data_IF_436440433205
#
_entry.id   IF_436440433205
#
_cell.length_a   1.000
_cell.length_b   1.000
_cell.length_c   1.000
_cell.angle_alpha   90.00
_cell.angle_beta   90.00
_cell.angle_gamma   90.00
#
_symmetry.space_group_name_H-M   'P 1'
#
loop_
_entity.id
_entity.type
_entity.pdbx_description
1 polymer ?
#
# COMPACT_ATOMS: atom_id res chain seq x y z
N UNK A 1 -8.92 -4.43 -8.19
CA UNK A 1 -8.10 -3.84 -7.15
C UNK A 1 -6.81 -4.32 -7.34
N UNK A 2 -5.85 -5.48 -7.25
CA UNK A 2 -4.57 -5.73 -7.43
C UNK A 2 -4.37 -5.44 -8.87
N UNK A 3 -5.04 -4.97 -9.81
CA UNK A 3 -4.25 -4.23 -11.06
C UNK A 3 -4.08 -3.11 -11.11
N UNK A 4 -4.39 -2.17 -10.00
CA UNK A 4 -4.47 -0.57 -9.41
C UNK A 4 -3.10 -0.36 -8.93
N UNK A 5 -2.77 -1.49 -8.17
CA UNK A 5 -1.09 -1.72 -7.42
C UNK A 5 -0.28 -1.44 -8.54
N UNK A 6 -0.71 -3.02 -9.55
CA UNK A 6 0.21 -3.27 -10.44
C UNK A 6 0.54 -2.32 -11.59
N UNK A 7 -0.96 -1.47 -11.99
CA UNK A 7 -0.60 -0.36 -13.07
C UNK A 7 0.53 0.54 -12.76
N UNK A 8 1.07 0.62 -11.27
CA UNK A 8 2.01 1.49 -10.80
C UNK A 8 3.25 1.40 -11.50
N UNK A 9 3.48 0.16 -11.05
CA UNK A 9 4.98 -0.64 -11.42
C UNK A 9 4.92 -0.86 -13.05
N UNK A 10 3.93 -1.32 -13.74
CA UNK A 10 3.89 -1.05 -15.06
C UNK A 10 4.55 0.16 -15.52
N UNK A 11 3.47 1.44 -15.36
CA UNK A 11 4.25 2.68 -15.64
C UNK A 11 5.63 3.06 -14.85
N UNK A 12 6.46 2.69 -13.97
CA UNK A 12 7.58 2.66 -13.40
C UNK A 12 8.10 2.38 -14.71
N UNK A 13 8.15 0.95 -15.27
CA UNK A 13 8.89 0.53 -15.55
C UNK A 13 9.57 1.37 -17.36
N UNK A 14 7.77 1.43 -17.63
CA UNK A 14 7.49 2.04 -19.07
C UNK A 14 8.08 3.74 -19.05
N UNK A 15 8.47 4.56 -17.99
CA UNK A 15 8.82 5.55 -17.06
C UNK A 15 10.02 5.78 -17.54
N UNK A 16 10.73 4.19 -16.44
CA UNK A 16 12.17 4.66 -16.51
C UNK A 16 12.70 3.95 -17.92
N UNK A 17 12.30 3.14 -18.86
CA UNK A 17 12.63 2.65 -20.09
C UNK A 17 12.46 3.75 -21.08
N UNK A 18 11.46 4.26 -21.44
CA UNK A 18 11.47 5.86 -22.03
C UNK A 18 12.56 6.86 -21.74
N UNK A 19 12.87 6.96 -20.59
CA UNK A 19 13.47 8.13 -19.69
C UNK A 19 14.69 7.83 -19.43
N UNK A 20 15.20 6.20 -20.00
CA UNK A 20 16.25 5.69 -19.44
C UNK A 20 17.77 6.83 -19.13
N UNK A 21 17.95 7.89 -19.83
CA UNK A 21 19.39 8.51 -19.46
C UNK A 21 18.41 9.54 -18.10
N UNK A 22 17.65 10.07 -18.44
CA UNK A 22 17.23 11.03 -17.36
C UNK A 22 17.27 10.26 -15.87
N UNK A 23 16.51 9.59 -15.84
CA UNK A 23 16.52 8.18 -14.67
C UNK A 23 17.40 8.18 -14.10
N UNK A 24 18.47 7.34 -14.87
CA UNK A 24 19.81 7.22 -14.61
C UNK A 24 20.86 8.26 -14.22
N UNK A 25 20.80 8.98 -14.44
CA UNK A 25 21.33 10.23 -14.44
C UNK A 25 20.68 11.21 -12.85
N UNK A 26 19.46 11.47 -12.79
CA UNK A 26 19.12 11.55 -11.47
C UNK A 26 19.65 10.53 -9.94
N UNK A 27 19.17 9.67 -10.55
CA UNK A 27 19.55 8.43 -9.38
C UNK A 27 20.99 8.55 -9.42
N UNK A 28 22.04 9.13 -10.32
CA UNK A 28 23.42 8.88 -10.20
C UNK A 28 24.08 9.97 -9.10
N UNK A 29 22.63 11.65 -9.65
CA UNK A 29 23.09 12.19 -8.91
C UNK A 29 23.14 12.44 -7.31
N UNK A 30 21.50 11.62 -7.88
CA UNK A 30 21.01 11.35 -5.59
C UNK A 30 21.87 10.52 -4.98
N UNK A 31 22.05 9.55 -5.47
CA UNK A 31 23.67 8.49 -4.76
C UNK A 31 24.87 9.36 -4.66
N UNK A 32 24.86 10.39 -5.16
CA UNK A 32 26.22 11.06 -5.70
C UNK A 32 27.28 9.93 -5.90
N UNK A 33 26.95 9.53 -6.55
CA UNK A 33 27.63 8.10 -7.80
C UNK A 33 28.31 8.70 -9.07
N UNK A 34 28.87 8.22 -10.07
CA UNK A 34 29.24 8.00 -11.29
C UNK A 34 28.03 7.61 -12.61
N UNK A 35 27.39 8.70 -13.08
CA UNK A 35 26.62 8.32 -13.93
C UNK A 35 26.35 7.23 -14.18
N UNK A 36 27.62 6.06 -15.19
CA UNK A 36 27.88 4.70 -15.32
C UNK A 36 26.92 3.59 -14.39
N UNK A 37 26.95 4.48 -12.52
CA UNK A 37 26.33 3.33 -11.45
C UNK A 37 25.22 3.77 -11.31
N UNK A 38 24.48 5.06 -11.90
CA UNK A 38 23.29 5.31 -12.02
C UNK A 38 22.58 4.67 -12.95
N UNK A 39 22.70 4.34 -14.44
CA UNK A 39 22.39 3.85 -15.79
C UNK A 39 22.56 2.31 -14.82
N UNK A 40 23.61 1.40 -14.94
CA UNK A 40 23.40 0.30 -14.43
C UNK A 40 22.28 0.20 -13.30
N UNK A 41 22.36 0.60 -12.53
CA UNK A 41 21.06 0.65 -11.09
C UNK A 41 20.05 0.65 -12.05
N UNK A 42 19.23 1.47 -12.56
CA UNK A 42 18.20 1.87 -13.36
C UNK A 42 18.08 0.49 -14.23
N UNK A 43 19.09 -0.10 -14.88
CA UNK A 43 18.86 -1.37 -15.34
C UNK A 43 18.51 -2.67 -14.58
N UNK A 44 19.00 -2.48 -13.76
CA UNK A 44 19.01 -3.47 -12.84
C UNK A 44 17.44 -3.81 -12.07
N UNK A 45 17.08 -2.37 -11.58
CA UNK A 45 15.43 -1.98 -11.13
C UNK A 45 14.37 -2.47 -12.44
N UNK A 46 14.65 -2.16 -13.12
CA UNK A 46 13.57 -1.98 -14.04
C UNK A 46 13.97 -3.68 -14.50
N UNK A 47 14.91 -4.42 -14.53
CA UNK A 47 14.78 -6.10 -14.66
C UNK A 47 14.36 -6.37 -13.56
N UNK A 48 14.04 -5.67 -12.44
CA UNK A 48 14.02 -6.67 -11.08
C UNK A 48 12.05 -6.21 -11.20
N UNK A 49 11.44 -5.10 -11.39
CA UNK A 49 10.43 -5.21 -11.61
C UNK A 49 9.53 -5.83 -12.52
N UNK A 50 10.51 -5.82 -13.58
CA UNK A 50 9.79 -6.56 -14.44
C UNK A 50 9.47 -7.76 -14.15
N UNK A 51 10.56 -8.60 -13.66
CA UNK A 51 10.49 -10.04 -13.12
C UNK A 51 9.47 -10.23 -11.98
N UNK A 52 9.26 -9.31 -11.33
CA UNK A 52 8.00 -9.39 -10.27
C UNK A 52 6.72 -9.04 -10.74
N UNK A 53 6.91 -7.90 -11.97
CA UNK A 53 5.51 -8.23 -12.37
C UNK A 53 4.82 -9.65 -13.27
N UNK A 54 6.06 -10.29 -13.84
CA UNK A 54 5.76 -11.26 -14.58
C UNK A 54 5.60 -12.62 -13.93
N UNK A 55 5.97 -12.45 -12.47
CA UNK A 55 6.10 -13.67 -11.55
C UNK A 55 4.81 -13.45 -10.98
N UNK A 56 3.91 -12.34 -10.62
CA UNK A 56 2.93 -11.71 -9.97
C UNK A 56 1.53 -11.64 -11.07
N UNK A 57 1.66 -12.00 -12.46
CA UNK A 57 0.85 -11.88 -13.09
C UNK A 57 0.54 -12.64 -14.04
N UNK A 58 1.59 -13.37 -14.45
CA UNK A 58 2.02 -14.53 -15.43
C UNK A 58 2.57 -15.90 -14.35
N UNK A 59 2.65 -16.20 -13.39
CA UNK A 59 2.72 -17.40 -12.82
C UNK A 59 2.13 -17.43 -11.53
N UNK A 60 1.55 -18.80 -10.89
CA UNK A 60 1.32 -19.11 -9.39
C UNK A 60 2.23 -18.97 -8.78
N UNK A 61 3.56 -18.43 -8.53
CA UNK A 61 4.42 -17.63 -7.76
C UNK A 61 4.45 -16.15 -7.20
N UNK A 62 2.68 -16.03 -7.16
CA UNK A 62 2.65 -14.43 -6.96
C UNK A 62 3.34 -13.59 -5.32
N UNK A 63 3.38 -14.46 -4.74
CA UNK A 63 4.00 -14.63 -3.24
C UNK A 63 5.32 -14.29 -3.60
N UNK A 64 5.97 -14.66 -4.62
CA UNK A 64 7.92 -14.69 -4.86
C UNK A 64 7.79 -13.40 -5.15
N UNK A 65 6.78 -12.87 -6.27
CA UNK A 65 6.73 -11.59 -6.96
C UNK A 65 6.78 -10.44 -6.22
N UNK A 66 5.90 -10.61 -5.26
CA UNK A 66 5.35 -9.10 -4.21
C UNK A 66 6.17 -9.53 -3.51
N UNK A 67 7.40 -10.35 -2.41
CA UNK A 67 8.43 -10.17 -1.89
C UNK A 67 9.51 -9.66 -3.11
N UNK A 68 9.87 -10.00 -4.20
CA UNK A 68 10.86 -9.56 -5.07
C UNK A 68 10.27 -7.76 -4.87
N UNK A 69 9.30 -7.56 -5.64
CA UNK A 69 9.65 -6.25 -5.25
C UNK A 69 9.61 -5.67 -4.19
N UNK A 70 8.80 -6.01 -2.93
CA UNK A 70 9.56 -5.45 -1.40
C UNK A 70 11.06 -5.55 -1.49
N UNK A 71 11.99 -6.34 -1.94
CA UNK A 71 13.20 -6.56 -1.60
C UNK A 71 14.13 -5.10 -2.61
N UNK A 72 13.21 -5.12 -3.53
CA UNK A 72 13.79 -4.32 -4.41
C UNK A 72 13.68 -2.87 -4.08
N UNK A 73 11.97 -2.72 -3.56
CA UNK A 73 12.06 -0.81 -2.37
C UNK A 73 12.76 -1.28 -1.37
N UNK A 74 13.11 -1.83 -0.37
CA UNK A 74 14.07 -1.83 0.56
C UNK A 74 15.71 -1.91 0.17
N UNK A 75 16.26 -2.10 -1.09
CA UNK A 75 17.64 -2.30 -1.62
C UNK A 75 17.36 -0.46 -2.44
N UNK A 76 16.50 -0.13 -2.89
CA UNK A 76 15.88 1.38 -3.33
C UNK A 76 15.47 2.04 -1.73
N UNK A 77 15.35 2.05 -0.92
CA UNK A 77 15.28 2.68 0.39
C UNK A 77 17.10 2.51 1.05
N UNK A 78 17.86 1.42 0.93
CA UNK A 78 19.51 1.84 1.38
C UNK A 78 19.62 2.62 0.52
N UNK A 79 19.62 2.56 -0.53
CA UNK A 79 20.92 3.15 -1.24
C UNK A 79 19.97 4.70 -1.66
N UNK A 80 18.88 5.43 -1.19
CA UNK A 80 18.52 6.62 -0.85
C UNK A 80 18.09 7.42 0.57
N UNK A 81 18.48 6.21 1.50
CA UNK A 81 18.18 6.90 2.79
C UNK A 81 19.38 7.90 3.21
N UNK A 82 19.90 8.08 2.54
CA UNK A 82 21.25 8.89 3.08
C UNK A 82 20.73 10.26 2.25
N UNK A 83 19.77 10.59 1.76
CA UNK A 83 18.70 11.53 1.35
C UNK A 83 17.68 11.61 2.36
N UNK A 84 17.92 12.04 3.83
CA UNK A 84 16.53 11.94 4.60
C UNK A 84 15.97 13.48 4.15
N UNK A 85 16.24 14.64 3.25
CA UNK A 85 16.33 15.42 3.47
C UNK A 85 14.48 15.82 2.37
N UNK A 86 14.14 14.14 2.08
CA UNK A 86 12.84 13.54 1.29
C UNK A 86 12.02 12.83 2.33
N UNK A 87 11.48 13.37 3.06
CA UNK A 87 10.27 12.97 4.19
C UNK A 87 8.76 12.52 3.56
N UNK A 88 8.77 13.48 2.48
CA UNK A 88 7.44 12.89 1.37
C UNK A 88 8.14 11.57 1.06
N UNK A 89 9.07 11.05 0.14
CA UNK A 89 9.88 10.37 -0.21
C UNK A 89 9.68 8.82 0.48
N UNK A 90 10.13 8.77 1.83
CA UNK A 90 10.04 8.00 3.23
C UNK A 90 8.72 7.19 3.30
N UNK A 91 7.71 8.47 3.45
CA UNK A 91 5.96 8.49 3.45
C UNK A 91 5.71 7.88 2.33
N UNK A 92 6.00 8.02 1.02
CA UNK A 92 5.59 7.20 -0.32
C UNK A 92 5.96 6.10 -0.63
N UNK A 93 7.17 5.76 0.18
CA UNK A 93 7.82 4.59 -0.26
C UNK A 93 6.95 3.72 1.02
N UNK A 94 7.00 4.34 2.26
CA UNK A 94 6.00 3.43 3.35
C UNK A 94 4.83 2.95 2.52
N UNK A 95 3.73 4.07 2.31
CA UNK A 95 2.39 3.44 1.38
C UNK A 95 2.65 2.65 0.52
N UNK A 96 4.04 2.64 -0.54
CA UNK A 96 3.68 1.70 -1.49
C UNK A 96 3.87 0.12 -1.05
N UNK A 97 4.66 0.21 -0.37
CA UNK A 97 5.15 -1.18 0.68
C UNK A 97 4.04 -1.51 1.50
N UNK A 98 3.05 -0.52 2.09
CA UNK A 98 1.61 -1.11 2.27
C UNK A 98 0.96 -1.61 1.67
N UNK A 99 0.83 -1.01 0.46
CA UNK A 99 -0.11 -1.59 -0.29
C UNK A 99 0.28 -3.05 -1.03
N UNK A 100 1.70 -3.20 -1.55
CA UNK A 100 2.55 -4.68 -1.53
C UNK A 100 1.97 -5.35 -0.38
N UNK A 101 2.22 -4.98 0.97
CA UNK A 101 1.96 -5.78 2.12
C UNK A 101 0.54 -6.82 1.82
N UNK A 102 -0.55 -5.72 1.91
CA UNK A 102 -1.77 -5.86 1.96
C UNK A 102 -2.32 -6.93 0.38
N UNK A 103 -1.12 -6.49 -0.92
CA UNK A 103 -1.74 -7.46 -2.01
C UNK A 103 -1.41 -8.75 -1.39
N UNK A 104 0.32 -9.04 -0.75
CA UNK A 104 0.71 -10.23 -0.17
C UNK A 104 -0.16 -10.66 0.41
N UNK A 105 -1.04 -9.93 1.64
CA UNK A 105 -1.89 -10.58 2.34
C UNK A 105 -3.54 -10.91 1.61
N UNK A 106 -4.12 -10.34 0.84
CA UNK A 106 -5.33 -10.67 -0.63
C UNK A 106 -4.15 -11.99 -0.99
N UNK A 107 -3.23 -12.42 -1.45
CA UNK A 107 -2.77 -13.41 -1.92
C UNK A 107 -2.96 -14.91 -0.96
N UNK A 108 -2.21 -14.39 0.30
CA UNK A 108 -2.42 -15.81 1.44
C UNK A 108 -3.94 -16.12 1.50
N UNK A 109 -4.65 -15.45 1.76
CA UNK A 109 -6.24 -14.76 2.13
C UNK A 109 -6.74 -15.79 0.64
N UNK A 110 -6.58 -15.96 -0.57
CA UNK A 110 -6.96 -16.75 -1.50
C UNK A 110 -6.73 -18.14 -1.55
N UNK A 111 -5.25 -18.55 -0.87
CA UNK A 111 -5.21 -20.00 -1.32
C UNK A 111 -5.48 -20.69 0.31
N UNK A 112 -6.57 -20.54 1.21
CA UNK A 112 -7.18 -21.11 2.06
C UNK A 112 -6.26 -22.16 2.88
N UNK A 113 -4.71 -21.40 3.24
CA UNK A 113 -3.47 -22.05 3.51
C UNK A 113 -3.54 -22.14 5.43
N UNK A 114 -3.86 -23.69 6.09
CA UNK A 114 -3.08 -23.29 7.31
C UNK A 114 -3.12 -22.92 8.07
N UNK A 115 -3.45 -22.76 9.80
CA UNK A 115 -3.55 -22.17 10.57
C UNK A 115 -2.26 -21.36 10.88
N UNK A 116 -1.05 -21.87 10.21
CA UNK A 116 0.26 -21.08 10.78
C UNK A 116 0.60 -19.74 9.86
N UNK A 117 -0.35 -19.62 8.56
CA UNK A 117 -0.41 -18.45 7.45
C UNK A 117 -1.21 -17.56 8.36
N UNK A 118 -2.22 -18.03 9.03
CA UNK A 118 -2.84 -16.70 10.02
C UNK A 118 -2.59 -15.88 10.53
N UNK A 119 -0.88 -16.36 11.43
CA UNK A 119 -0.69 -15.44 12.02
C UNK A 119 0.30 -14.58 11.20
N UNK A 120 0.76 -15.04 9.88
CA UNK A 120 1.21 -14.21 9.25
C UNK A 120 0.67 -13.05 8.14
N UNK A 121 -1.06 -13.68 7.66
CA UNK A 121 -1.59 -12.84 7.51
C UNK A 121 -1.94 -11.32 8.23
N UNK A 122 -2.22 -11.94 9.66
CA UNK A 122 -2.66 -10.69 10.55
C UNK A 122 -1.38 -9.87 10.72
N UNK A 123 -0.33 -10.07 10.94
CA UNK A 123 1.40 -9.18 10.71
C UNK A 123 1.02 -8.74 9.76
N UNK A 124 1.03 -9.24 8.21
CA UNK A 124 0.61 -8.16 7.48
C UNK A 124 -0.23 -7.23 6.99
N UNK A 125 -1.51 -7.81 7.83
CA UNK A 125 -2.73 -6.87 7.58
C UNK A 125 -2.19 -5.28 8.61
N UNK A 126 -1.56 -5.69 9.85
CA UNK A 126 -1.08 -5.11 10.73
C UNK A 126 -0.08 -3.77 9.95
N UNK A 127 0.89 -4.39 9.70
CA UNK A 127 1.51 -3.43 8.48
C UNK A 127 1.74 -3.00 7.78
N UNK A 128 0.60 -3.81 6.37
CA UNK A 128 0.02 -3.16 5.98
C UNK A 128 -0.58 -1.57 6.16
N UNK A 129 -2.07 -1.39 7.57
CA UNK A 129 -2.72 -0.24 7.45
C UNK A 129 -1.46 0.64 8.60
N UNK A 130 -0.49 0.51 8.74
CA UNK A 130 1.02 1.04 9.02
C UNK A 130 1.47 1.81 8.16
N UNK A 131 2.04 1.17 7.46
CA UNK A 131 2.24 1.86 6.02
C UNK A 131 1.61 2.30 5.58
N UNK A 132 -0.08 2.37 5.38
CA UNK A 132 -0.82 3.43 4.33
C UNK A 132 -0.84 4.31 5.34
N UNK A 133 -0.85 4.21 6.63
CA UNK A 133 -1.24 5.78 7.22
C UNK A 133 -0.39 6.92 7.41
N UNK A 134 0.62 6.41 6.52
CA UNK A 134 1.72 7.70 5.91
C UNK A 134 1.09 8.51 5.40
N UNK A 135 -0.08 8.27 4.67
CA UNK A 135 -1.21 8.99 3.82
C UNK A 135 -1.37 10.32 4.36
N UNK A 136 -1.82 9.79 5.46
CA UNK A 136 -2.77 11.11 6.72
C UNK A 136 -1.36 11.77 6.82
N UNK A 137 0.06 11.52 7.14
CA UNK A 137 0.84 12.17 7.58
C UNK A 137 1.16 13.37 6.75
N UNK A 138 1.85 12.85 5.57
CA UNK A 138 1.64 13.80 4.43
C UNK A 138 0.56 14.65 4.46
N UNK A 139 -0.29 14.30 4.59
CA UNK A 139 -1.45 15.36 4.33
C UNK A 139 -1.78 16.49 5.45
N UNK A 140 -1.31 15.90 6.68
CA UNK A 140 -1.10 16.97 7.84
C UNK A 140 -0.02 18.17 7.56
N UNK A 141 1.04 17.17 7.22
CA UNK A 141 2.25 18.24 6.59
C UNK A 141 2.14 18.78 5.79
N UNK A 142 1.00 19.01 5.27
CA UNK A 142 0.79 19.43 3.96
C UNK A 142 0.71 20.70 4.03
N UNK A 143 -0.09 20.97 5.28
CA UNK A 143 -0.48 22.07 5.67
C UNK A 143 -1.90 22.72 5.26
N UNK A 144 -2.78 21.63 4.59
CA UNK A 144 -3.89 22.06 4.13
C UNK A 144 -5.27 22.71 5.04
N UNK A 145 -5.99 23.35 4.92
CA UNK A 145 -7.07 23.80 5.14
C UNK A 145 -7.34 23.22 6.98
N UNK A 146 -7.17 23.97 7.87
CA UNK A 146 -7.84 23.27 9.41
C UNK A 146 -8.85 22.01 9.10
N UNK A 147 -9.79 22.53 8.71
CA UNK A 147 -10.83 21.84 8.37
C UNK A 147 -10.21 19.83 7.89
N UNK A 148 -9.62 19.97 6.93
CA UNK A 148 -9.10 18.80 6.61
C UNK A 148 -7.84 17.84 7.08
N UNK A 149 -6.78 19.14 7.67
CA UNK A 149 -6.28 18.31 8.55
C UNK A 149 -6.68 17.79 10.12
N UNK A 150 -8.05 17.81 10.74
CA UNK A 150 -8.86 17.55 11.44
C UNK A 150 -9.44 16.42 10.92
N UNK A 151 -9.88 15.92 9.94
CA UNK A 151 -10.53 14.97 8.90
C UNK A 151 -9.37 13.76 8.79
N UNK A 152 -8.09 14.70 8.45
CA UNK A 152 -6.83 13.21 8.08
C UNK A 152 -6.41 12.92 9.45
N UNK A 153 -6.43 13.79 10.77
CA UNK A 153 -6.15 12.97 11.54
C UNK A 153 -7.48 11.63 12.62
N UNK A 154 -8.60 12.35 11.84
CA UNK A 154 -9.84 11.38 12.32
C UNK A 154 -9.35 10.35 11.49
N UNK A 155 -9.34 10.35 10.33
CA UNK A 155 -9.29 8.88 9.86
C UNK A 155 -8.10 8.06 10.21
N UNK A 156 -6.97 9.39 9.96
CA UNK A 156 -5.91 7.98 10.56
C UNK A 156 -6.03 7.38 12.03
N UNK A 157 -6.40 8.07 12.94
CA UNK A 157 -7.05 7.08 14.23
C UNK A 157 -7.70 6.09 13.92
N UNK A 158 -9.15 6.35 12.88
CA UNK A 158 -9.83 5.22 12.86
C UNK A 158 -8.97 4.19 11.89
N UNK A 159 -8.40 4.31 10.85
CA UNK A 159 -7.80 3.50 10.36
C UNK A 159 -6.38 2.77 11.03
N UNK A 160 -6.14 3.21 12.01
CA UNK A 160 -5.19 2.35 12.54
C UNK A 160 -5.34 1.91 13.75
N UNK A 161 -6.51 2.06 14.74
CA UNK A 161 -7.23 1.08 15.84
C UNK A 161 -7.87 0.36 14.24
N UNK A 162 -7.69 0.25 13.69
CA UNK A 162 -8.89 -0.70 12.41
C UNK A 162 -10.49 -0.80 12.93
N UNK A 163 -10.75 0.67 13.24
CA UNK A 163 -12.14 0.50 13.57
C UNK A 163 -13.53 0.69 12.59
N UNK A 164 -14.16 0.09 12.20
CA UNK A 164 -15.37 -0.13 11.19
C UNK A 164 -14.26 0.39 9.43
N UNK A 165 -13.34 -0.51 9.64
CA UNK A 165 -12.30 -0.21 8.59
C UNK A 165 -12.74 -0.39 7.03
N UNK A 166 -13.71 -0.70 6.89
CA UNK A 166 -14.08 -1.32 5.70
C UNK A 166 -14.83 0.50 5.29
N UNK A 167 -15.79 1.09 6.15
CA UNK A 167 -16.11 2.52 6.09
C UNK A 167 -15.22 3.54 5.68
N UNK A 168 -14.09 3.45 6.53
CA UNK A 168 -12.84 4.17 6.61
C UNK A 168 -12.19 4.35 5.58
N UNK A 169 -11.64 3.03 5.10
CA UNK A 169 -11.30 3.11 4.07
C UNK A 169 -11.82 3.86 2.40
N UNK A 170 -12.97 3.18 2.86
CA UNK A 170 -13.84 4.12 1.56
C UNK A 170 -14.14 6.02 1.75
N UNK A 171 -14.16 6.11 3.04
CA UNK A 171 -13.96 7.32 3.30
C UNK A 171 -12.45 7.95 2.65
N UNK A 172 -11.74 7.27 3.00
CA UNK A 172 -9.82 7.38 2.55
C UNK A 172 -9.70 7.93 1.15
N UNK A 173 -10.61 6.94 0.46
CA UNK A 173 -10.69 7.06 -1.06
C UNK A 173 -11.43 8.14 -1.65
N UNK A 174 -12.56 8.75 -1.03
CA UNK A 174 -13.39 9.81 -1.31
C UNK A 174 -12.34 10.84 -0.95
N UNK A 175 -11.54 11.12 0.14
CA UNK A 175 -10.96 12.63 0.55
C UNK A 175 -9.42 12.28 -0.37
N UNK A 176 -9.13 11.28 -0.60
CA UNK A 176 -7.64 11.24 -1.49
C UNK A 176 -7.94 11.53 -3.38
N UNK A 177 -9.40 11.30 -3.12
CA UNK A 177 -10.15 11.62 -4.96
C UNK A 177 -10.11 13.30 -4.57
N UNK A 178 -10.90 14.01 -3.72
CA UNK A 178 -11.00 15.38 -3.22
C UNK A 178 -9.77 15.98 -3.17
N UNK A 179 -8.67 15.52 -2.45
CA UNK A 179 -7.22 15.94 -2.45
C UNK A 179 -6.36 16.31 -3.61
N UNK A 180 -6.29 14.80 -4.17
CA UNK A 180 -5.67 14.47 -5.57
C UNK A 180 -5.89 15.03 -7.11
N UNK A 181 -7.30 15.39 -6.49
CA UNK A 181 -8.13 15.36 -8.30
C UNK A 181 -8.60 17.00 -8.23
N UNK A 182 -9.34 16.89 -7.28
CA UNK A 182 -10.26 18.27 -7.03
C UNK A 182 -9.40 19.53 -6.74
N UNK A 183 -8.40 19.24 -5.27
CA UNK A 183 -7.79 20.45 -4.52
C UNK A 183 -6.66 20.77 -5.46
N UNK A 184 -5.30 20.02 -5.69
CA UNK A 184 -4.04 20.01 -5.55
C UNK A 184 -3.52 20.25 -6.62
N UNK A 185 -4.14 19.13 -7.96
CA UNK A 185 -3.30 18.74 -9.08
C UNK A 185 -4.99 18.17 -10.35
N UNK A 186 -5.82 19.24 -10.03
CA UNK A 186 -6.88 19.37 -11.55
C UNK A 186 -5.96 20.04 -12.25
N UNK A 187 -4.99 20.56 -12.51
CA UNK A 187 -3.95 21.15 -13.37
C UNK A 187 -3.14 20.07 -13.84
N UNK A 188 -2.46 19.24 -13.16
CA UNK A 188 -1.85 18.09 -13.41
C UNK A 188 -2.81 17.11 -14.48
N UNK A 189 -3.68 16.95 -14.40
CA UNK A 189 -4.55 15.91 -15.65
C UNK A 189 -4.56 16.56 -16.67
N UNK A 190 -4.48 18.20 -17.24
CA UNK A 190 -4.63 18.47 -18.24
C UNK A 190 -3.43 19.79 -18.89
N UNK A 191 -2.35 19.86 -17.93
CA UNK A 191 -1.52 20.87 -17.91
C UNK A 191 -0.24 20.62 -17.90
N UNK A 192 0.21 19.41 -18.02
CA UNK A 192 1.81 19.07 -18.45
C UNK A 192 1.98 18.66 -19.94
N UNK A 193 2.67 19.22 -19.95
CA UNK A 193 3.27 19.16 -21.73
C UNK A 193 4.19 17.62 -21.84
N UNK A 194 4.21 16.85 -20.87
CA UNK A 194 4.81 15.84 -20.58
C UNK A 194 3.49 14.67 -20.13
N UNK A 195 3.15 14.44 -21.39
CA UNK A 195 2.24 13.55 -20.82
C UNK A 195 2.56 11.79 -20.35
N UNK A 196 3.34 11.48 -20.02
CA UNK A 196 4.03 10.32 -19.34
C UNK A 196 3.75 10.46 -18.47
N UNK A 197 4.04 11.70 -17.39
CA UNK A 197 3.94 12.13 -16.33
C UNK A 197 2.85 12.00 -15.47
N UNK A 198 2.33 12.99 -16.53
CA UNK A 198 0.87 12.94 -15.77
C UNK A 198 0.27 11.37 -15.90
N UNK A 199 0.61 10.31 -16.54
CA UNK A 199 -0.10 8.87 -16.74
C UNK A 199 0.94 8.36 -15.11
N UNK A 200 1.83 8.50 -14.81
CA UNK A 200 2.50 8.44 -13.92
C UNK A 200 1.98 8.51 -12.55
N UNK A 201 1.65 10.20 -12.28
CA UNK A 201 1.03 10.43 -11.14
C UNK A 201 -0.43 10.06 -11.40
N UNK A 202 -1.02 9.88 -12.09
CA UNK A 202 -2.41 8.93 -12.20
C UNK A 202 -1.99 6.99 -11.69
N UNK A 203 -1.09 6.75 -12.42
CA UNK A 203 -0.52 5.26 -11.56
C UNK A 203 -0.64 5.17 -9.98
N UNK A 204 -0.17 6.28 -9.62
CA UNK A 204 0.23 6.59 -8.52
C UNK A 204 -0.77 6.60 -7.65
N UNK A 205 -1.79 7.69 -8.18
CA UNK A 205 -3.30 7.79 -7.59
C UNK A 205 -4.35 6.52 -7.64
N UNK A 206 -4.11 5.74 -8.51
CA UNK A 206 -4.89 4.22 -8.46
C UNK A 206 -3.76 3.50 -7.44
N UNK A 207 -2.39 3.08 -7.43
CA UNK A 207 -2.33 2.36 -6.49
C UNK A 207 -2.55 2.99 -4.86
N UNK A 208 -2.59 3.92 -4.37
CA UNK A 208 -2.95 4.25 -3.87
C UNK A 208 -4.60 3.87 -3.21
N UNK A 209 -4.97 4.24 -3.90
CA UNK A 209 -6.54 3.75 -4.28
C UNK A 209 -7.05 2.23 -4.12
N UNK A 210 -5.97 1.79 -4.98
CA UNK A 210 -6.17 0.52 -4.43
C UNK A 210 -5.77 -0.35 -3.60
N UNK A 211 -4.49 0.22 -2.77
CA UNK A 211 -4.24 -0.30 -1.14
C UNK A 211 -5.03 0.14 -0.08
N UNK A 212 -6.07 1.32 -0.04
CA UNK A 212 -6.97 1.35 0.22
C UNK A 212 -8.38 0.26 0.11
N UNK A 213 -8.81 0.29 -1.22
CA UNK A 213 -9.47 -0.57 -1.79
C UNK A 213 -9.42 -1.57 -1.26
N UNK A 214 -8.01 -2.53 -1.16
CA UNK A 214 -7.83 -3.42 -0.60
C UNK A 214 -7.72 -4.04 0.86
N UNK A 215 -7.47 -3.10 1.83
CA UNK A 215 -7.97 -2.44 2.89
C UNK A 215 -9.61 -2.36 3.67
N UNK A 216 -10.37 -2.23 2.58
CA UNK A 216 -11.53 -2.25 2.80
C UNK A 216 -12.26 -3.92 2.66
N UNK A 217 -11.83 -4.70 2.08
CA UNK A 217 -11.89 -5.90 1.72
C UNK A 217 -11.59 -7.38 2.65
N UNK A 218 -10.38 -7.07 2.97
CA UNK A 218 -9.55 -7.82 3.75
C UNK A 218 -9.82 -7.30 5.13
N UNK A 219 -10.06 -6.35 5.53
CA UNK A 219 -10.30 -5.65 7.08
C UNK A 219 -9.06 -5.20 7.68
N UNK A 220 -9.19 -5.25 9.02
CA UNK A 220 -8.42 -4.63 10.06
C UNK A 220 -7.38 -5.81 10.42
N UNK A 221 -7.91 -7.22 10.22
CA UNK A 221 -7.67 -8.01 10.67
C UNK A 221 -7.63 -8.45 12.25
N UNK A 222 -6.71 -9.16 13.26
CA UNK A 222 -6.90 -9.28 14.33
C UNK A 222 -6.75 -8.78 15.67
N UNK A 223 -5.99 -7.14 15.21
CA UNK A 223 -5.32 -6.31 16.16
C UNK A 223 -6.14 -5.56 15.94
N UNK A 224 -7.01 -4.86 15.16
CA UNK A 224 -7.98 -4.55 14.82
C UNK A 224 -9.02 -4.15 15.93
N UNK A 225 -9.55 -3.15 16.39
CA UNK A 225 -10.94 -3.02 17.17
C UNK A 225 -11.91 -4.04 16.49
N UNK A 226 -12.36 -3.88 15.14
CA UNK A 226 -13.21 -5.10 14.44
C UNK A 226 -12.93 -6.27 14.73
N UNK A 227 -11.66 -6.96 14.26
CA UNK A 227 -10.91 -7.72 15.01
C UNK A 227 -11.58 -8.03 16.52
N UNK A 228 -10.74 -7.64 17.77
CA UNK A 228 -11.29 -7.83 18.92
C UNK A 228 -12.69 -8.04 19.03
N UNK A 229 -13.65 -6.97 18.45
CA UNK A 229 -15.18 -7.43 18.13
C UNK A 229 -15.58 -8.87 18.10
N UNK A 230 -15.75 -9.19 16.68
CA UNK A 230 -15.37 -10.26 16.24
C UNK A 230 -15.29 -11.34 17.35
N UNK A 231 -14.18 -11.76 17.92
CA UNK A 231 -13.65 -12.70 18.52
C UNK A 231 -14.86 -12.94 20.20
N UNK A 232 -14.79 -11.46 20.32
CA UNK A 232 -15.57 -11.76 21.04
C UNK A 232 -16.92 -12.35 21.28
N UNK A 233 -17.55 -11.65 19.53
CA UNK A 233 -18.68 -12.22 19.15
C UNK A 233 -18.62 -13.81 19.39
N UNK A 234 -17.76 -14.39 18.69
CA UNK A 234 -17.59 -15.60 18.80
C UNK A 234 -17.26 -16.42 19.45
N UNK A 235 -16.60 -16.09 20.99
CA UNK A 235 -16.70 -16.94 22.48
C UNK A 235 -17.93 -16.58 22.61
N UNK A 236 -19.03 -15.66 22.28
CA UNK A 236 -20.10 -15.29 23.39
C UNK A 236 -21.05 -16.63 22.54
N UNK A 237 -21.05 -16.85 21.28
CA UNK A 237 -21.40 -18.00 20.65
C UNK A 237 -21.14 -19.06 20.76
N UNK A 238 -19.84 -19.49 21.12
CA UNK A 238 -19.01 -21.06 21.91
C UNK A 238 -20.01 -20.65 23.30
N UNK A 239 -19.57 -19.75 24.09
CA UNK A 239 -20.36 -19.92 24.94
C UNK A 239 -22.06 -20.14 25.45
N UNK A 240 -22.84 -19.58 24.36
CA UNK A 240 -24.05 -19.55 24.32
C UNK A 240 -24.40 -21.37 23.61
N UNK A 241 -23.86 -21.70 22.92
CA UNK A 241 -23.87 -23.26 22.13
C UNK A 241 -23.60 -24.37 23.26
N UNK A 242 -22.45 -23.74 24.43
CA UNK A 242 -22.62 -24.70 25.64
C UNK A 242 -23.74 -24.92 26.61
N UNK A 243 -24.12 -23.20 26.73
CA UNK A 243 -25.43 -23.07 27.32
C UNK A 243 -26.50 -24.26 27.35
N UNK A 244 -26.58 -24.08 25.84
CA UNK A 244 -27.77 -24.81 25.06
C UNK A 244 -27.65 -26.67 25.39
N UNK A 245 -26.38 -26.59 24.56
CA UNK A 245 -26.12 -28.27 24.66
C UNK A 245 -26.44 -29.00 26.26
N UNK A 246 -25.74 -28.03 27.21
CA UNK A 246 -25.49 -28.73 28.87
C UNK A 246 -27.44 -28.55 28.91
N UNK A 247 -28.14 -27.69 28.74
CA UNK A 247 -29.93 -27.84 28.94
C UNK A 247 -30.41 -28.63 28.27
N UNK A 248 -29.76 -29.22 27.02
CA UNK A 248 -30.48 -30.11 26.48
C UNK A 248 -30.22 -31.47 26.86
N UNK A 249 -29.09 -31.69 27.81
CA UNK A 249 -28.12 -33.12 28.24
C UNK A 249 -29.03 -33.37 29.90
N UNK A 250 -29.81 -32.30 29.87
CA UNK A 250 -30.31 -32.64 31.43
C UNK A 250 -31.36 -32.32 31.69
N UNK A 251 -32.42 -32.82 30.92
CA UNK A 251 -33.65 -32.72 30.11
C UNK A 251 -34.02 -34.21 29.52
#
# INVERSE_FOLDING_TARGET
>A
MQYFVMSYYFMEVLYSVVNTPLVGRERAIVMDVNECFGHFYTCFDVLLTIGAIFLILGTRKEASGVTLLLIGRVIHRLFFSIWTMFFYFLFNDSLDVGSLLLLMAAKINLRDQMDWFQSKYHILLLGGRLCLSSLYIIWIDEGLETLFSIVSFGLLVFIWLGFHCKLFAYLTVIALLYHDVFSNHWSMLWGWNDTLLSIQYFSLLFCKIGGFLMLSELGGGRWSVDGYRKRSGEKWEKKGNYRIIKTQTSA
#
